data_IF_888833488516
#
_entry.id   IF_888833488516
#
_cell.length_a   1.000
_cell.length_b   1.000
_cell.length_c   1.000
_cell.angle_alpha   90.00
_cell.angle_beta   90.00
_cell.angle_gamma   90.00
#
_symmetry.space_group_name_H-M   'P 1'
#
loop_
_entity.id
_entity.type
_entity.pdbx_description
1 polymer ?
#
# COMPACT_ATOMS: atom_id res chain seq x y z
N UNK A 1 -19.65 -15.15 10.13
CA UNK A 1 -19.47 -16.80 9.98
C UNK A 1 -17.96 -17.07 9.02
N UNK A 2 -17.60 -18.27 9.02
CA UNK A 2 -16.43 -17.74 8.46
C UNK A 2 -16.09 -19.29 6.72
N UNK A 3 -15.10 -18.76 6.13
CA UNK A 3 -15.38 -19.59 4.87
C UNK A 3 -15.70 -20.94 4.60
N UNK A 4 -15.66 -22.07 5.45
CA UNK A 4 -16.40 -23.30 4.99
C UNK A 4 -17.75 -22.93 4.74
N UNK A 5 -18.69 -22.32 5.81
CA UNK A 5 -20.29 -21.82 5.25
C UNK A 5 -20.69 -21.41 4.05
N UNK A 6 -19.60 -21.61 2.91
CA UNK A 6 -19.64 -20.90 1.23
C UNK A 6 -19.35 -21.90 0.32
N UNK A 7 -18.90 -23.52 1.06
CA UNK A 7 -18.22 -24.27 0.03
C UNK A 7 -17.11 -24.42 -0.74
N UNK A 8 -16.25 -23.51 0.17
CA UNK A 8 -15.00 -23.08 -0.15
C UNK A 8 -14.25 -24.39 0.18
N UNK A 9 -13.49 -25.17 -0.24
CA UNK A 9 -12.67 -26.45 -0.50
C UNK A 9 -11.15 -25.91 -0.02
N UNK A 10 -11.20 -26.77 1.65
CA UNK A 10 -9.58 -26.55 2.28
C UNK A 10 -8.71 -26.31 1.23
N UNK A 11 -8.73 -26.64 -0.27
CA UNK A 11 -7.11 -25.91 -0.77
C UNK A 11 -7.51 -24.14 -1.21
N UNK A 12 -8.75 -24.23 -1.26
CA UNK A 12 -9.06 -22.45 -1.79
C UNK A 12 -9.27 -21.85 -0.16
N UNK A 13 -9.52 -22.52 0.91
CA UNK A 13 -9.54 -21.57 2.13
C UNK A 13 -7.47 -21.23 2.48
N UNK A 14 -7.15 -22.30 2.40
CA UNK A 14 -5.25 -22.12 2.32
C UNK A 14 -4.42 -21.37 0.80
N UNK A 15 -5.30 -21.53 -0.02
CA UNK A 15 -4.70 -20.62 -0.83
C UNK A 15 -5.59 -18.83 0.11
N UNK A 16 -6.01 -18.54 0.35
CA UNK A 16 -7.03 -17.75 0.77
C UNK A 16 -6.47 -17.16 1.76
N UNK A 17 -5.69 -17.85 2.94
CA UNK A 17 -5.16 -17.69 4.25
C UNK A 17 -3.71 -17.33 3.36
N UNK A 18 -3.34 -17.64 2.29
CA UNK A 18 -1.65 -17.31 1.94
C UNK A 18 -1.43 -16.11 1.23
N UNK A 19 -2.83 -15.43 0.64
CA UNK A 19 -2.70 -14.20 -0.02
C UNK A 19 -3.28 -13.11 0.93
N UNK A 20 -4.12 -13.87 2.03
CA UNK A 20 -4.30 -12.35 3.21
C UNK A 20 -2.85 -12.22 3.98
N UNK A 21 -2.04 -13.54 4.05
CA UNK A 21 -0.46 -13.34 4.79
C UNK A 21 0.41 -12.79 3.88
N UNK A 22 -0.06 -12.47 2.44
CA UNK A 22 0.91 -12.02 1.57
C UNK A 22 0.88 -10.24 1.84
N UNK A 23 -0.04 -9.95 2.19
CA UNK A 23 -0.28 -8.69 2.28
C UNK A 23 0.23 -7.87 3.69
N UNK A 24 0.89 -8.64 4.49
CA UNK A 24 1.64 -8.32 5.66
C UNK A 24 3.06 -7.30 5.09
N UNK A 25 3.20 -6.36 5.92
CA UNK A 25 4.26 -5.34 5.61
C UNK A 25 5.31 -6.37 6.08
N UNK A 26 6.76 -6.26 4.49
CA UNK A 26 7.76 -7.22 4.88
C UNK A 26 7.83 -8.16 4.29
N UNK A 27 6.51 -8.94 4.33
CA UNK A 27 6.65 -10.08 3.33
C UNK A 27 7.17 -9.92 1.70
N UNK A 28 7.90 -10.75 0.98
CA UNK A 28 7.84 -10.78 -0.48
C UNK A 28 7.23 -11.91 -1.16
N UNK A 29 6.29 -11.13 -1.76
CA UNK A 29 5.35 -12.10 -3.05
C UNK A 29 6.09 -13.47 -3.53
N UNK A 30 6.00 -14.45 -3.35
CA UNK A 30 6.02 -15.92 -3.91
C UNK A 30 6.14 -15.68 -5.51
N UNK A 31 4.57 -15.96 -5.89
CA UNK A 31 3.66 -15.88 -6.63
C UNK A 31 2.84 -15.08 -7.75
N UNK A 32 2.56 -15.46 -8.33
CA UNK A 32 1.28 -14.16 -9.19
C UNK A 32 0.55 -13.69 -8.60
N UNK A 33 -0.28 -14.45 -8.10
CA UNK A 33 -1.47 -14.31 -7.11
C UNK A 33 -1.05 -13.12 -5.77
N UNK A 34 -0.08 -13.44 -5.06
CA UNK A 34 0.74 -12.70 -3.97
C UNK A 34 1.25 -11.17 -4.43
N UNK A 35 1.97 -11.55 -5.66
CA UNK A 35 2.10 -10.66 -6.19
C UNK A 35 0.56 -9.49 -6.78
N UNK A 36 -0.01 -9.81 -7.33
CA UNK A 36 -1.27 -9.31 -7.50
C UNK A 36 -1.93 -8.54 -6.52
N UNK A 37 -2.29 -9.59 -5.15
CA UNK A 37 -2.79 -8.72 -4.19
C UNK A 37 -1.72 -7.58 -2.98
N UNK A 38 -0.23 -8.03 -3.14
CA UNK A 38 0.30 -6.76 -2.87
C UNK A 38 0.25 -5.44 -3.62
N UNK A 39 0.27 -5.87 -4.72
CA UNK A 39 0.13 -4.44 -5.80
C UNK A 39 -1.06 -3.88 -5.59
N UNK A 40 -2.26 -4.80 -5.38
CA UNK A 40 -3.64 -4.15 -5.62
C UNK A 40 -3.98 -3.38 -3.88
N UNK A 41 -3.63 -3.90 -3.06
CA UNK A 41 -3.30 -2.99 -1.24
C UNK A 41 -2.60 -2.19 -1.32
N UNK A 42 -1.76 -1.81 -2.69
CA UNK A 42 -0.69 -0.53 -3.08
C UNK A 42 -1.23 0.48 -3.53
N UNK A 43 -2.28 -0.15 -4.23
CA UNK A 43 -2.73 0.31 -5.61
C UNK A 43 -2.95 1.96 -5.51
N UNK A 44 -3.38 2.48 -4.67
CA UNK A 44 -3.97 3.92 -4.61
C UNK A 44 -2.41 5.21 -4.18
N UNK A 45 -0.99 4.59 -4.02
CA UNK A 45 0.22 5.00 -4.09
C UNK A 45 0.06 5.55 -5.88
N UNK A 46 -0.69 4.35 -6.67
CA UNK A 46 0.33 5.17 -7.93
C UNK A 46 -1.31 5.68 -8.65
N UNK A 47 -2.16 6.24 -8.22
CA UNK A 47 -3.70 7.52 -8.50
C UNK A 47 -3.32 8.53 -8.09
N UNK A 48 -4.47 9.42 -8.16
CA UNK A 48 -4.77 10.77 -8.09
C UNK A 48 -5.69 10.82 -6.57
N UNK A 49 -5.89 9.39 -6.36
CA UNK A 49 -6.24 9.53 -5.01
C UNK A 49 -4.95 9.20 -3.44
N UNK A 50 -3.61 9.10 -4.20
CA UNK A 50 -2.59 9.20 -2.78
C UNK A 50 -2.59 10.47 -1.90
N UNK A 51 -3.04 11.14 -2.48
CA UNK A 51 -3.39 11.94 -1.10
C UNK A 51 -4.74 11.96 0.26
N UNK A 52 -5.94 11.84 -0.67
CA UNK A 52 -6.53 11.79 -0.39
C UNK A 52 -6.62 10.39 0.73
N UNK A 53 -6.03 9.22 0.06
CA UNK A 53 -6.34 7.67 1.18
C UNK A 53 -5.06 8.11 2.36
N UNK A 54 -3.68 8.70 2.26
CA UNK A 54 -2.76 8.98 2.79
C UNK A 54 -3.26 10.03 3.86
N UNK A 55 -4.26 10.81 3.83
CA UNK A 55 -4.64 11.94 4.63
C UNK A 55 -5.42 10.91 5.76
N UNK A 56 -6.54 10.45 5.56
CA UNK A 56 -7.30 9.46 6.24
C UNK A 56 -6.87 8.53 6.85
N UNK A 57 -6.04 7.93 6.36
CA UNK A 57 -4.69 6.83 7.28
C UNK A 57 -4.12 7.39 8.29
N UNK A 58 -3.13 9.07 7.75
CA UNK A 58 -3.25 9.15 9.07
C UNK A 58 -4.22 10.20 10.18
N UNK A 59 -5.06 10.37 10.01
CA UNK A 59 -6.54 10.43 10.60
C UNK A 59 -6.55 9.39 11.35
N UNK A 60 -6.83 8.30 11.47
CA UNK A 60 -7.16 6.87 11.78
C UNK A 60 -5.89 6.94 12.69
N UNK A 61 -4.82 6.98 12.09
CA UNK A 61 -3.53 6.78 13.27
C UNK A 61 -3.76 7.94 14.20
N UNK A 62 -3.72 8.82 14.29
CA UNK A 62 -4.39 9.61 14.98
C UNK A 62 -4.93 9.32 16.30
N UNK A 63 -6.56 9.08 15.56
CA UNK A 63 -7.54 8.75 16.62
C UNK A 63 -6.80 7.41 17.15
N UNK A 64 -6.24 6.20 16.51
CA UNK A 64 -5.72 5.61 17.48
C UNK A 64 -4.67 5.79 18.43
N UNK A 65 -4.52 6.84 18.71
CA UNK A 65 -3.49 7.61 19.48
C UNK A 65 -2.14 7.75 19.00
N UNK A 66 -1.89 7.59 17.90
CA UNK A 66 -0.44 8.27 17.71
C UNK A 66 -0.14 9.05 17.49
N UNK A 67 1.03 9.96 18.06
CA UNK A 67 1.41 11.27 18.25
C UNK A 67 1.99 11.76 16.97
N UNK A 68 1.49 11.54 15.66
CA UNK A 68 2.37 11.69 13.84
C UNK A 68 2.26 12.97 14.11
N UNK A 69 3.23 13.90 14.05
CA UNK A 69 3.31 15.57 13.62
C UNK A 69 3.06 15.23 11.62
N UNK A 70 2.85 16.01 10.91
CA UNK A 70 2.79 16.48 9.58
C UNK A 70 4.23 16.32 8.67
N UNK A 71 4.91 16.79 9.61
CA UNK A 71 6.58 16.96 9.03
C UNK A 71 6.75 15.39 8.78
N UNK A 72 6.69 14.88 9.80
CA UNK A 72 6.88 13.22 10.49
C UNK A 72 6.11 12.46 9.53
N UNK A 73 4.94 12.70 9.55
CA UNK A 73 4.10 12.01 8.28
C UNK A 73 4.94 12.09 6.92
N UNK A 74 5.42 13.20 6.45
CA UNK A 74 5.93 13.60 4.93
C UNK A 74 6.99 12.39 5.08
N UNK A 75 7.82 12.35 6.22
CA UNK A 75 9.07 11.69 6.41
C UNK A 75 8.92 10.46 5.95
N UNK A 76 7.96 9.89 6.49
CA UNK A 76 7.17 8.41 6.85
C UNK A 76 6.98 8.26 5.18
N UNK A 77 5.62 8.92 4.39
CA UNK A 77 5.25 8.37 3.53
C UNK A 77 6.83 8.62 2.29
N UNK A 78 7.40 9.69 2.09
CA UNK A 78 8.34 9.63 1.32
C UNK A 78 9.12 8.80 1.30
N UNK A 79 9.99 7.76 2.84
CA UNK A 79 10.56 6.61 2.25
C UNK A 79 9.61 5.75 1.99
N UNK A 80 8.47 5.49 2.49
CA UNK A 80 7.50 4.63 2.24
C UNK A 80 7.49 3.94 0.56
N UNK A 81 7.25 5.28 -0.17
CA UNK A 81 6.87 5.49 -1.72
C UNK A 81 8.34 5.30 -2.21
N UNK A 82 9.28 5.71 -1.95
CA UNK A 82 10.96 5.18 -2.25
C UNK A 82 11.42 3.95 -2.27
N UNK A 83 10.35 2.98 -0.53
CA UNK A 83 11.22 1.67 -0.72
C UNK A 83 10.16 0.49 -1.32
N UNK A 84 8.67 1.14 -1.68
CA UNK A 84 8.20 0.13 -2.49
C UNK A 84 8.16 -0.04 -3.84
N UNK A 85 7.54 -1.19 -4.01
CA UNK A 85 7.94 -1.46 -5.87
C UNK A 85 6.76 -2.65 -6.08
N UNK A 86 6.72 -1.99 -7.27
CA UNK A 86 5.24 -3.34 -7.84
C UNK A 86 5.91 -4.38 -8.48
N UNK A 87 5.20 -5.42 -8.29
CA UNK A 87 5.50 -6.47 -8.82
C UNK A 87 5.07 -7.34 -9.82
N UNK A 88 3.83 -7.01 -10.12
CA UNK A 88 3.12 -6.88 -11.78
C UNK A 88 3.90 -6.52 -12.82
N UNK A 89 3.46 -6.88 -13.96
CA UNK A 89 3.61 -6.05 -15.49
C UNK A 89 2.78 -5.26 -15.47
N UNK A 90 1.95 -5.14 -15.01
CA UNK A 90 0.96 -4.18 -15.26
C UNK A 90 0.64 -2.66 -14.06
N UNK A 91 1.16 -3.03 -12.90
CA UNK A 91 1.04 -2.50 -12.05
C UNK A 91 2.48 -1.03 -12.16
N UNK A 92 3.87 -2.09 -12.98
CA UNK A 92 4.73 -1.66 -12.99
C UNK A 92 4.74 -0.48 -14.46
N UNK A 93 4.03 -0.43 -15.20
CA UNK A 93 3.48 0.01 -16.38
C UNK A 93 2.56 1.38 -16.25
N UNK A 94 1.34 0.89 -15.13
CA UNK A 94 0.50 1.54 -15.59
C UNK A 94 0.45 2.52 -13.73
N UNK A 95 0.79 1.60 -12.37
CA UNK A 95 0.77 2.53 -11.65
C UNK A 95 2.15 3.15 -10.86
N UNK A 96 3.39 2.48 -11.30
CA UNK A 96 4.45 3.26 -10.58
C UNK A 96 5.33 4.37 -11.56
N UNK A 97 4.69 5.21 -12.97
CA UNK A 97 4.54 6.87 -13.19
C UNK A 97 4.29 7.52 -12.60
N UNK A 98 2.77 7.09 -11.61
CA UNK A 98 2.11 8.27 -10.93
C UNK A 98 2.60 8.05 -9.47
N UNK A 99 3.26 6.75 -9.25
CA UNK A 99 3.76 6.94 -8.02
C UNK A 99 4.65 7.87 -7.96
N UNK A 100 5.56 8.06 -9.23
CA UNK A 100 6.66 8.81 -9.41
C UNK A 100 6.39 10.20 -9.06
N UNK A 101 5.59 10.77 -9.73
CA UNK A 101 4.78 11.77 -9.87
C UNK A 101 4.30 12.67 -8.50
N UNK A 102 3.64 11.72 -7.86
CA UNK A 102 3.24 11.89 -6.65
C UNK A 102 4.23 11.95 -5.52
N UNK A 103 5.40 10.85 -5.26
CA UNK A 103 6.58 10.97 -4.21
C UNK A 103 7.24 12.66 -4.95
N UNK A 104 7.38 12.99 -6.04
CA UNK A 104 8.23 14.28 -6.68
C UNK A 104 7.31 15.72 -6.31
N UNK A 105 6.01 15.43 -6.03
CA UNK A 105 5.56 16.30 -5.36
C UNK A 105 5.32 16.57 -4.30
N UNK A 106 5.36 15.54 -3.22
CA UNK A 106 5.36 15.28 -2.16
C UNK A 106 6.63 16.00 -1.80
N UNK A 107 7.47 15.51 -1.80
CA UNK A 107 8.95 16.49 -1.79
C UNK A 107 9.25 17.63 -2.04
N UNK A 108 8.69 17.77 -3.09
CA UNK A 108 8.12 19.43 -3.73
C UNK A 108 7.83 20.69 -2.58
N UNK A 109 6.36 20.06 -1.89
CA UNK A 109 5.80 20.44 -0.83
C UNK A 109 6.50 20.84 0.29
N UNK A 110 7.67 19.58 0.33
CA UNK A 110 8.16 19.47 2.03
C UNK A 110 9.96 20.36 1.74
N UNK A 111 9.95 20.37 0.84
CA UNK A 111 11.87 21.00 1.02
C UNK A 111 11.17 22.65 0.35
N UNK A 112 10.18 23.07 0.13
CA UNK A 112 9.86 24.71 0.02
C UNK A 112 9.11 25.56 1.49
N UNK A 113 9.06 24.63 2.76
CA UNK A 113 8.18 24.53 4.35
C UNK A 113 9.80 24.35 4.88
N UNK A 114 10.64 24.17 4.65
CA UNK A 114 11.98 23.47 5.59
C UNK A 114 12.69 24.95 5.18
#
# INVERSE_FOLDING_TARGET
>A
EWLPGYDYSDEQIDIVARLIMATVVGRTPTDLLEMIMCDADMDYLGTDEFTNTATKLLMELREKGEKISDEEWASIQINFLTKHKYYTAFSREFRKPKKEDNLRKLKASYSVNS
#
